data_IF_044985064064
#
_entry.id   IF_044985064064
#
_cell.length_a   1.000
_cell.length_b   1.000
_cell.length_c   1.000
_cell.angle_alpha   90.00
_cell.angle_beta   90.00
_cell.angle_gamma   90.00
#
_symmetry.space_group_name_H-M   'P 1'
#
loop_
_entity.id
_entity.type
_entity.pdbx_description
1 polymer ?
#
# COMPACT_ATOMS: atom_id res chain seq x y z
N UNK A 1 13.43 4.23 6.30
CA UNK A 1 12.56 5.91 6.08
C UNK A 1 12.63 6.35 7.68
N UNK A 2 12.73 7.64 7.91
CA UNK A 2 12.93 8.65 9.38
C UNK A 2 11.63 8.62 9.52
N UNK A 3 10.97 8.28 10.84
CA UNK A 3 9.65 9.26 11.32
C UNK A 3 9.67 10.52 11.65
N UNK A 4 9.04 11.44 11.48
CA UNK A 4 8.63 12.81 12.35
C UNK A 4 8.84 12.36 13.69
N UNK A 5 9.30 13.53 14.40
CA UNK A 5 8.97 13.38 16.37
C UNK A 5 8.00 13.33 16.35
N UNK A 6 7.40 12.96 17.31
CA UNK A 6 5.84 12.47 17.92
C UNK A 6 5.18 14.04 18.44
N UNK A 7 3.92 13.96 18.75
CA UNK A 7 2.79 12.67 18.20
C UNK A 7 2.44 12.63 16.77
N UNK A 8 2.30 10.99 16.85
CA UNK A 8 1.98 10.74 15.68
C UNK A 8 0.35 10.35 15.66
N UNK A 9 -0.21 10.36 14.68
CA UNK A 9 -1.97 10.01 14.16
C UNK A 9 -1.63 8.70 14.46
N UNK A 10 -0.90 7.56 14.37
CA UNK A 10 -1.67 6.41 14.88
C UNK A 10 0.48 5.39 16.14
N UNK A 11 0.09 4.68 16.44
CA UNK A 11 1.31 3.90 16.83
C UNK A 11 1.96 3.27 15.85
N UNK A 12 2.88 3.72 15.11
CA UNK A 12 4.01 2.97 14.20
C UNK A 12 4.38 1.99 14.58
N UNK A 13 4.99 2.24 16.25
CA UNK A 13 5.49 1.58 16.65
C UNK A 13 5.30 -0.04 16.92
N UNK A 14 3.59 -0.13 17.12
CA UNK A 14 3.11 -1.40 17.22
C UNK A 14 2.91 -2.18 16.22
N UNK A 15 3.08 -1.88 14.63
CA UNK A 15 2.92 -2.32 13.84
C UNK A 15 4.35 -2.85 12.66
N UNK A 16 4.51 -4.22 12.31
CA UNK A 16 5.87 -5.02 12.03
C UNK A 16 5.72 -4.19 10.67
N UNK A 17 6.52 -2.99 10.56
CA UNK A 17 6.39 -2.11 9.56
C UNK A 17 8.15 -2.04 9.13
N UNK A 18 8.26 -2.97 8.02
CA UNK A 18 9.85 -3.54 7.43
C UNK A 18 10.11 -1.97 6.56
N UNK A 19 11.05 -0.81 6.92
CA UNK A 19 11.56 -0.24 6.02
C UNK A 19 11.70 1.26 6.72
N UNK A 20 11.77 1.21 8.19
CA UNK A 20 11.45 2.51 8.56
C UNK A 20 12.44 2.24 9.75
N UNK A 21 13.49 3.51 9.91
CA UNK A 21 14.74 3.19 11.24
C UNK A 21 14.33 2.95 12.35
N UNK A 22 14.70 2.07 12.85
CA UNK A 22 14.32 1.99 14.47
C UNK A 22 14.16 2.57 15.45
N UNK A 23 12.67 2.88 16.24
CA UNK A 23 12.57 3.79 16.98
C UNK A 23 13.18 4.40 18.28
N UNK A 24 14.63 4.04 18.54
CA UNK A 24 15.79 3.87 19.51
C UNK A 24 14.88 4.87 20.44
N UNK A 25 14.16 6.12 20.40
CA UNK A 25 14.10 7.05 21.56
C UNK A 25 12.66 6.57 21.94
N UNK A 26 12.24 5.53 21.99
CA UNK A 26 10.92 4.87 22.75
C UNK A 26 10.86 5.15 23.95
N UNK A 27 10.26 5.30 24.78
CA UNK A 27 10.22 5.62 25.74
C UNK A 27 10.31 3.82 26.55
N UNK A 28 10.64 3.23 27.31
CA UNK A 28 11.28 1.46 28.18
C UNK A 28 9.69 1.13 27.95
N UNK A 29 8.56 2.22 28.66
CA UNK A 29 6.83 1.26 28.82
C UNK A 29 6.92 1.22 26.90
N UNK A 30 7.06 1.70 26.26
CA UNK A 30 6.49 1.75 24.98
C UNK A 30 7.40 0.39 24.00
N UNK A 31 8.57 0.33 24.55
CA UNK A 31 9.27 -0.75 24.41
C UNK A 31 8.98 -2.30 24.89
N UNK A 32 8.70 -1.93 26.23
CA UNK A 32 7.70 -3.45 26.83
C UNK A 32 6.09 -4.09 26.32
N UNK A 33 5.64 -3.01 25.60
CA UNK A 33 4.04 -3.72 25.36
C UNK A 33 4.61 -4.25 23.92
N UNK A 34 5.60 -3.49 23.04
CA UNK A 34 6.19 -4.23 21.23
C UNK A 34 6.08 -5.65 22.10
N UNK A 35 7.23 -5.95 22.76
CA UNK A 35 7.78 -7.58 23.08
C UNK A 35 6.78 -8.29 23.29
N UNK A 36 5.83 -8.02 24.50
CA UNK A 36 5.07 -8.68 25.37
C UNK A 36 3.76 -8.83 24.92
N UNK A 37 3.02 -7.77 24.02
CA UNK A 37 1.69 -8.07 23.37
C UNK A 37 1.52 -8.16 21.42
N UNK A 38 3.06 -7.54 21.32
CA UNK A 38 2.79 -7.70 19.70
C UNK A 38 3.18 -8.75 18.84
N UNK A 39 4.84 -9.27 19.31
CA UNK A 39 5.50 -10.19 18.67
C UNK A 39 4.75 -11.52 19.15
N UNK A 40 4.35 -11.89 20.67
CA UNK A 40 3.30 -12.90 20.21
C UNK A 40 1.94 -13.39 19.52
N UNK A 41 1.55 -12.12 19.55
CA UNK A 41 0.26 -12.19 18.98
C UNK A 41 0.96 -12.39 17.17
N UNK A 42 2.14 -11.76 16.96
CA UNK A 42 2.35 -12.12 15.24
C UNK A 42 2.66 -13.88 15.14
N UNK A 43 3.48 -14.27 16.42
CA UNK A 43 4.03 -15.40 16.37
C UNK A 43 2.63 -16.23 16.16
N UNK A 44 1.37 -16.00 16.59
CA UNK A 44 0.12 -16.70 16.58
C UNK A 44 -0.56 -16.68 15.30
N UNK A 45 -0.62 -15.43 14.35
CA UNK A 45 -0.76 -14.75 13.05
C UNK A 45 -0.34 -15.86 12.46
N UNK A 46 0.88 -16.02 12.41
CA UNK A 46 1.78 -17.17 11.37
C UNK A 46 1.26 -18.02 11.33
N UNK A 47 0.65 -18.88 12.04
CA UNK A 47 0.33 -20.29 12.25
C UNK A 47 -1.35 -20.35 11.99
N UNK A 48 -1.98 -19.19 11.57
CA UNK A 48 -3.32 -19.07 11.54
C UNK A 48 -4.22 -19.57 9.92
N UNK A 49 -3.92 -20.81 9.81
CA UNK A 49 -4.09 -21.46 8.44
C UNK A 49 -5.25 -20.95 7.87
N UNK A 50 -6.37 -20.56 9.02
CA UNK A 50 -7.70 -19.87 8.47
C UNK A 50 -7.56 -18.51 7.94
N UNK A 51 -6.55 -17.75 8.24
CA UNK A 51 -6.21 -16.18 7.72
C UNK A 51 -5.53 -16.59 6.69
N UNK A 52 -4.93 -17.49 6.37
CA UNK A 52 -4.41 -17.71 4.98
C UNK A 52 -5.49 -18.51 3.95
N UNK A 53 -6.18 -19.17 4.42
CA UNK A 53 -7.35 -19.46 3.84
C UNK A 53 -8.43 -18.33 3.21
N UNK A 54 -8.81 -17.69 4.55
CA UNK A 54 -9.50 -16.55 3.85
C UNK A 54 -9.06 -15.15 2.56
N UNK A 55 -7.43 -15.39 2.92
CA UNK A 55 -6.87 -14.93 1.79
C UNK A 55 -7.25 -14.64 0.51
N UNK A 56 -7.45 -16.21 0.18
CA UNK A 56 -7.54 -16.68 -1.09
C UNK A 56 -8.89 -17.09 -1.55
N UNK A 57 -9.42 -16.83 -2.33
CA UNK A 57 -10.73 -17.18 -2.55
C UNK A 57 -10.64 -18.02 -3.48
N UNK A 58 -11.40 -19.47 -3.51
CA UNK A 58 -11.05 -20.90 -4.76
C UNK A 58 -11.40 -20.46 -5.99
N UNK A 59 -9.92 -20.90 -6.74
CA UNK A 59 -10.23 -20.63 -8.23
C UNK A 59 -11.63 -20.95 -8.86
N UNK A 60 -12.83 -21.46 -8.39
CA UNK A 60 -14.20 -21.77 -8.77
C UNK A 60 -14.90 -20.27 -8.56
N UNK A 61 -14.38 -20.07 -7.71
CA UNK A 61 -15.45 -18.58 -6.82
C UNK A 61 -15.19 -17.60 -7.98
N UNK A 62 -13.14 -17.50 -8.37
CA UNK A 62 -13.08 -16.22 -8.80
C UNK A 62 -13.50 -16.17 -10.63
N UNK A 63 -14.01 -17.20 -11.07
CA UNK A 63 -14.41 -17.30 -12.55
C UNK A 63 -15.50 -16.86 -12.48
N UNK A 64 -16.42 -16.72 -11.91
CA UNK A 64 -17.57 -16.30 -11.42
C UNK A 64 -17.72 -14.57 -11.68
N UNK A 65 -17.17 -13.83 -10.88
CA UNK A 65 -16.31 -13.02 -10.56
C UNK A 65 -15.68 -12.20 -11.79
N UNK A 66 -14.74 -12.48 -12.66
CA UNK A 66 -14.07 -12.55 -13.57
C UNK A 66 -14.78 -12.69 -14.91
N UNK A 67 -16.01 -13.34 -14.87
CA UNK A 67 -16.79 -12.96 -15.96
C UNK A 67 -17.28 -11.70 -16.38
N UNK A 68 -18.16 -11.69 -14.57
CA UNK A 68 -18.91 -10.16 -14.67
C UNK A 68 -18.08 -9.24 -14.92
N UNK A 69 -16.74 -8.71 -14.20
CA UNK A 69 -16.17 -7.84 -14.45
C UNK A 69 -15.21 -7.60 -16.08
N UNK A 70 -15.64 -9.04 -16.26
CA UNK A 70 -15.00 -8.36 -18.59
C UNK A 70 -16.16 -8.12 -18.55
N UNK A 71 -17.98 -8.57 -18.37
CA UNK A 71 -18.57 -8.29 -18.89
C UNK A 71 -18.94 -6.67 -19.03
N UNK A 72 -18.64 -5.87 -17.24
CA UNK A 72 -18.91 -4.43 -17.28
C UNK A 72 -17.59 -3.57 -17.79
N UNK A 73 -16.48 -4.34 -17.81
CA UNK A 73 -15.39 -4.17 -19.12
C UNK A 73 -15.86 -3.69 -20.22
N UNK A 74 -16.67 -4.48 -21.03
CA UNK A 74 -16.95 -4.39 -22.27
C UNK A 74 -17.83 -3.33 -22.67
N UNK A 75 -18.89 -3.44 -21.27
CA UNK A 75 -19.94 -2.42 -20.98
C UNK A 75 -19.78 -0.78 -21.01
N UNK A 76 -18.53 -0.74 -20.65
CA UNK A 76 -17.74 0.41 -19.49
C UNK A 76 -16.39 0.60 -20.35
N UNK A 77 -15.81 0.76 -21.27
CA UNK A 77 -14.66 0.66 -21.87
C UNK A 77 -13.68 1.73 -21.47
N UNK A 78 -12.42 1.38 -20.14
CA UNK A 78 -11.61 2.66 -19.91
C UNK A 78 -11.17 3.92 -21.36
N UNK A 79 -11.92 4.74 -21.27
CA UNK A 79 -11.52 5.94 -22.31
C UNK A 79 -9.85 5.91 -21.96
N UNK A 80 -8.78 5.90 -22.28
CA UNK A 80 -7.42 6.03 -22.74
C UNK A 80 -7.84 7.71 -22.48
N UNK A 81 -7.51 8.39 -21.90
CA UNK A 81 -7.50 9.60 -22.39
C UNK A 81 -5.84 10.01 -23.13
N UNK A 82 -5.76 9.78 -24.25
CA UNK A 82 -4.58 10.01 -24.90
C UNK A 82 -4.78 11.39 -24.82
N UNK A 83 -3.42 12.09 -24.19
CA UNK A 83 -2.96 12.90 -24.06
C UNK A 83 -2.31 13.59 -25.40
N UNK A 84 -2.70 13.97 -26.33
CA UNK A 84 -2.34 14.54 -27.89
C UNK A 84 -1.44 15.54 -27.37
N UNK A 85 -0.37 15.36 -26.56
CA UNK A 85 1.12 16.31 -26.53
C UNK A 85 1.19 16.98 -28.17
N UNK A 86 0.30 18.08 -28.37
CA UNK A 86 0.59 19.25 -29.45
C UNK A 86 2.28 19.88 -29.04
N UNK A 87 3.13 18.92 -28.81
CA UNK A 87 4.45 19.61 -29.26
C UNK A 87 4.61 20.83 -30.42
N UNK A 88 4.00 21.76 -30.28
CA UNK A 88 3.57 23.12 -30.90
C UNK A 88 5.28 23.65 -30.75
N UNK A 89 5.95 22.86 -32.18
CA UNK A 89 7.30 23.32 -32.13
C UNK A 89 7.35 24.70 -32.18
N UNK A 90 6.94 25.56 -30.68
CA UNK A 90 7.70 26.95 -30.45
C UNK A 90 8.88 26.90 -31.16
N UNK A 91 9.05 28.04 -32.47
CA UNK A 91 10.01 28.44 -32.94
C UNK A 91 10.94 29.47 -31.80
N UNK A 92 12.46 29.24 -31.29
CA UNK A 92 12.99 29.83 -30.34
C UNK A 92 12.51 31.56 -30.75
N UNK A 93 12.41 32.22 -30.28
CA UNK A 93 12.47 33.65 -30.41
C UNK A 93 14.14 34.22 -30.55
N UNK A 94 14.59 34.66 -31.61
CA UNK A 94 15.83 35.88 -31.55
C UNK A 94 15.00 36.33 -31.21
N UNK A 95 16.81 37.07 -30.09
CA UNK A 95 16.12 38.55 -29.62
C UNK A 95 17.54 38.99 -30.80
N UNK A 96 16.80 40.16 -31.61
CA UNK A 96 17.45 41.34 -32.39
C UNK A 96 17.95 42.02 -31.26
N UNK A 97 19.23 42.51 -31.83
CA UNK A 97 20.17 43.36 -31.31
C UNK A 97 19.67 44.84 -30.20
#
# INVERSE_FOLDING_TARGET
VKLNPPPWFVKWEQRDLKGIEPIEDMHWKRRRILRKIIQPMHDRERYDIMKEYRRCIPEEDQEEIWKEVDQYRVKFPVRKQMWKRTLQKAKPKTKSK
#
